data_IF_545198696352
#
_entry.id   IF_545198696352
#
_cell.length_a   1.000
_cell.length_b   1.000
_cell.length_c   1.000
_cell.angle_alpha   90.00
_cell.angle_beta   90.00
_cell.angle_gamma   90.00
#
_symmetry.space_group_name_H-M   'P 1'
#
loop_
_entity.id
_entity.type
_entity.pdbx_description
1 polymer ?
#
# COMPACT_ATOMS: atom_id res chain seq x y z
N UNK A 1 -30.80 60.08 -4.21
CA UNK A 1 -30.67 58.33 -4.51
C UNK A 1 -29.37 58.10 -5.32
N UNK A 2 -29.05 57.70 -3.97
CA UNK A 2 -27.33 57.49 -4.43
C UNK A 2 -27.31 55.79 -4.42
N UNK A 3 -27.47 55.55 -5.62
CA UNK A 3 -26.92 53.54 -5.73
C UNK A 3 -25.54 53.42 -4.92
N UNK A 4 -25.31 52.17 -4.32
CA UNK A 4 -24.05 51.88 -4.20
C UNK A 4 -23.53 51.24 -5.51
N UNK A 5 -22.30 50.69 -5.86
CA UNK A 5 -21.99 50.23 -6.92
C UNK A 5 -21.84 48.81 -6.59
N UNK A 6 -22.12 47.78 -7.78
CA UNK A 6 -22.71 46.32 -7.94
C UNK A 6 -21.23 46.09 -7.58
N UNK A 7 -20.84 45.22 -6.74
CA UNK A 7 -19.67 44.29 -6.63
C UNK A 7 -19.91 43.07 -7.46
N UNK A 8 -19.31 43.05 -8.30
CA UNK A 8 -19.26 42.11 -9.65
C UNK A 8 -18.34 40.33 -8.95
N UNK A 9 -19.21 39.28 -8.58
CA UNK A 9 -18.11 38.72 -7.91
C UNK A 9 -16.97 38.04 -9.05
N UNK A 10 -15.58 38.14 -8.71
CA UNK A 10 -14.75 37.43 -9.22
C UNK A 10 -14.65 36.61 -9.65
N UNK A 11 -14.40 35.97 -10.68
CA UNK A 11 -14.25 34.36 -11.34
C UNK A 11 -13.68 33.63 -10.23
N UNK A 12 -14.10 32.78 -10.12
CA UNK A 12 -13.56 31.19 -9.21
C UNK A 12 -11.79 30.68 -9.83
N UNK A 13 -10.92 30.76 -8.98
CA UNK A 13 -9.74 30.34 -9.63
C UNK A 13 -8.68 30.77 -8.14
N UNK A 14 -8.82 30.53 -7.49
CA UNK A 14 -7.29 29.81 -6.28
C UNK A 14 -7.47 29.27 -5.11
N UNK A 15 -7.30 27.83 -4.45
CA UNK A 15 -7.17 26.94 -3.20
C UNK A 15 -6.90 27.87 -2.02
N UNK A 16 -6.93 28.62 -1.22
CA UNK A 16 -6.06 28.73 -0.27
C UNK A 16 -6.69 28.00 0.65
N UNK A 17 -5.65 27.46 1.34
CA UNK A 17 -5.78 26.03 2.74
C UNK A 17 -5.81 24.68 1.77
N UNK A 18 -4.86 24.50 1.31
CA UNK A 18 -4.61 23.08 1.16
C UNK A 18 -4.64 22.49 2.72
N UNK A 19 -4.89 21.37 2.98
CA UNK A 19 -5.36 20.30 4.48
C UNK A 19 -3.52 20.40 4.94
N UNK A 20 -3.77 19.85 6.30
CA UNK A 20 -1.94 19.17 6.24
C UNK A 20 -1.86 18.31 5.48
N UNK A 21 -1.78 18.23 4.34
CA UNK A 21 -1.29 16.76 3.59
C UNK A 21 -0.23 16.14 5.08
N UNK A 22 -0.82 15.11 5.39
CA UNK A 22 0.11 14.31 6.10
C UNK A 22 1.29 14.18 5.12
N UNK A 23 2.44 15.10 5.41
CA UNK A 23 3.38 15.58 4.32
C UNK A 23 4.17 14.37 4.15
N UNK A 24 3.63 13.09 3.03
CA UNK A 24 3.94 12.47 2.24
C UNK A 24 5.32 12.96 1.97
N UNK A 25 6.19 12.19 2.05
CA UNK A 25 7.64 12.59 2.14
C UNK A 25 7.87 12.44 0.43
N UNK A 26 8.69 12.84 -0.67
CA UNK A 26 8.84 12.55 -1.56
C UNK A 26 9.70 11.07 -2.08
N UNK A 27 9.40 10.35 -1.45
CA UNK A 27 10.62 9.39 -1.76
C UNK A 27 9.12 8.06 -1.37
N UNK A 28 9.47 7.05 -2.36
CA UNK A 28 8.43 5.73 -2.84
C UNK A 28 8.76 5.03 -1.66
N UNK A 29 7.78 4.42 -1.15
CA UNK A 29 7.63 3.43 -0.30
C UNK A 29 8.25 2.26 -1.41
N UNK A 30 7.61 1.89 -2.65
CA UNK A 30 8.30 0.83 -3.26
C UNK A 30 9.37 0.75 -3.46
N UNK A 31 10.16 1.63 -3.76
CA UNK A 31 11.59 2.24 -4.54
C UNK A 31 12.26 1.53 -2.80
N UNK A 32 11.83 2.41 -1.69
CA UNK A 32 12.54 1.97 -0.61
C UNK A 32 12.93 0.30 0.07
N UNK A 33 11.41 -0.21 0.07
CA UNK A 33 11.25 -1.73 -0.28
C UNK A 33 12.03 -2.48 -1.57
N UNK A 34 12.01 -2.08 -2.12
CA UNK A 34 13.05 -2.79 -3.81
C UNK A 34 14.04 -2.42 -3.30
N UNK A 35 14.74 -1.64 -2.89
CA UNK A 35 16.36 -1.40 -2.35
C UNK A 35 16.71 -2.36 -1.31
N UNK A 36 15.75 -2.37 -0.13
CA UNK A 36 15.71 -3.00 0.90
C UNK A 36 16.16 -4.33 0.12
N UNK A 37 14.81 -5.03 -0.43
CA UNK A 37 15.03 -6.22 -0.79
C UNK A 37 16.40 -6.76 -1.79
N UNK A 38 16.46 -6.12 -3.09
CA UNK A 38 17.60 -6.28 -3.58
C UNK A 38 19.00 -5.81 -3.40
N UNK A 39 18.96 -4.44 -2.33
CA UNK A 39 19.94 -4.13 -2.23
C UNK A 39 20.66 -3.97 -0.64
N UNK A 40 19.60 -4.34 0.23
CA UNK A 40 19.46 -4.48 2.02
C UNK A 40 20.95 -4.97 1.80
N UNK A 41 21.98 -5.44 1.77
CA UNK A 41 23.17 -6.03 2.20
C UNK A 41 23.72 -4.95 2.63
N UNK A 42 23.77 -3.97 1.31
CA UNK A 42 24.77 -2.35 1.04
C UNK A 42 24.24 -1.53 1.65
N UNK A 43 22.90 -1.80 2.43
CA UNK A 43 22.13 -0.61 3.26
C UNK A 43 21.87 0.78 2.63
N UNK A 44 21.11 0.78 1.16
CA UNK A 44 21.07 1.51 -0.09
C UNK A 44 19.63 2.25 0.34
N UNK A 45 18.74 1.09 0.96
CA UNK A 45 17.13 1.78 1.35
C UNK A 45 17.97 3.04 2.63
N UNK A 46 18.96 2.77 3.41
CA UNK A 46 18.83 3.92 4.68
C UNK A 46 19.36 5.23 4.39
N UNK A 47 20.40 4.91 3.09
CA UNK A 47 20.54 6.24 2.14
C UNK A 47 19.98 7.06 1.36
N UNK A 48 18.76 6.03 1.10
CA UNK A 48 17.60 6.47 0.46
C UNK A 48 16.73 7.52 0.77
N UNK A 49 16.56 7.24 2.33
CA UNK A 49 15.88 7.51 3.38
C UNK A 49 16.82 8.89 3.96
N UNK A 50 17.57 8.94 3.93
CA UNK A 50 19.11 10.08 3.98
C UNK A 50 19.17 9.97 5.20
N UNK A 51 19.39 8.68 6.04
CA UNK A 51 20.16 8.67 7.44
C UNK A 51 21.60 7.68 7.36
N UNK A 52 22.34 8.68 6.42
CA UNK A 52 23.40 8.19 6.12
C UNK A 52 24.17 7.92 7.11
N UNK A 53 24.82 8.27 8.49
CA UNK A 53 25.31 7.67 9.57
C UNK A 53 24.71 6.25 9.52
N UNK A 54 23.70 6.02 9.65
CA UNK A 54 23.25 4.41 10.43
C UNK A 54 23.38 3.17 8.65
N UNK A 55 23.35 3.93 7.48
CA UNK A 55 23.82 3.05 6.01
C UNK A 55 25.33 3.17 6.08
N UNK A 56 26.28 4.21 6.58
CA UNK A 56 27.16 3.84 7.00
C UNK A 56 28.12 2.69 8.08
N UNK A 57 27.23 3.19 9.01
CA UNK A 57 27.37 2.09 10.30
C UNK A 57 27.24 0.66 9.46
N UNK A 58 26.15 0.57 9.08
CA UNK A 58 25.95 -1.03 8.13
C UNK A 58 27.11 -1.08 6.79
N UNK A 59 27.55 -0.38 6.49
CA UNK A 59 28.71 -0.60 5.56
C UNK A 59 30.08 -1.23 5.94
N UNK A 60 30.20 -0.29 7.32
CA UNK A 60 31.24 -0.55 8.14
C UNK A 60 31.56 -1.97 9.03
N UNK A 61 30.22 -2.36 9.36
CA UNK A 61 30.37 -3.80 9.82
C UNK A 61 29.89 -4.97 8.86
N UNK A 62 30.61 -4.71 7.53
CA UNK A 62 30.59 -5.64 6.72
C UNK A 62 29.06 -6.56 6.30
N UNK A 63 27.79 -5.69 6.55
CA UNK A 63 26.51 -6.06 6.42
C UNK A 63 26.23 -6.78 7.42
N UNK A 64 26.62 -6.65 8.40
CA UNK A 64 26.37 -8.22 9.67
C UNK A 64 25.60 -9.49 9.26
N UNK A 65 26.38 -10.03 8.16
CA UNK A 65 25.79 -11.28 7.83
C UNK A 65 23.80 -11.24 7.25
N UNK A 66 23.80 -10.39 6.82
CA UNK A 66 22.15 -10.07 5.94
C UNK A 66 21.43 -10.01 7.47
N UNK A 67 21.18 -10.39 8.65
CA UNK A 67 20.20 -9.57 9.70
C UNK A 67 20.14 -8.55 9.63
N UNK A 68 20.93 -7.32 9.51
CA UNK A 68 20.69 -5.94 9.20
C UNK A 68 19.74 -5.89 7.89
N UNK A 69 19.71 -6.33 6.73
CA UNK A 69 18.51 -6.26 5.56
C UNK A 69 17.75 -7.25 5.71
N UNK A 70 17.48 -8.33 6.89
CA UNK A 70 16.43 -8.30 7.32
C UNK A 70 15.33 -7.43 8.18
N UNK A 71 15.98 -7.50 9.25
CA UNK A 71 15.76 -6.20 10.28
C UNK A 71 14.80 -4.90 9.30
N UNK A 72 16.03 -4.68 8.62
CA UNK A 72 15.32 -3.42 7.96
C UNK A 72 14.17 -3.57 6.66
N UNK A 73 14.29 -4.72 6.17
CA UNK A 73 13.25 -5.20 5.69
C UNK A 73 11.98 -4.99 6.38
N UNK A 74 12.03 -5.60 7.14
CA UNK A 74 11.04 -5.85 8.43
C UNK A 74 10.30 -4.76 8.74
N UNK A 75 11.27 -3.81 9.47
CA UNK A 75 10.96 -2.26 9.63
C UNK A 75 10.13 -1.06 8.08
N UNK A 76 10.44 -1.75 7.16
CA UNK A 76 10.39 -1.21 5.74
C UNK A 76 8.50 -1.93 5.77
N UNK A 77 8.22 -3.51 5.87
CA UNK A 77 7.12 -3.98 5.87
C UNK A 77 6.04 -3.48 6.54
N UNK A 78 6.29 -3.12 7.94
CA UNK A 78 5.98 -2.57 9.10
C UNK A 78 5.51 -1.54 9.04
N UNK A 79 5.61 -0.80 8.27
CA UNK A 79 5.21 0.99 8.38
C UNK A 79 6.17 1.55 9.43
N UNK A 80 6.97 0.94 10.10
CA UNK A 80 7.77 1.81 11.10
C UNK A 80 9.15 2.56 10.39
N UNK A 81 9.44 2.28 9.19
CA UNK A 81 10.20 3.47 8.43
C UNK A 81 9.87 4.52 7.99
N UNK A 82 10.20 5.64 9.19
CA UNK A 82 10.10 6.94 9.08
C UNK A 82 11.13 7.62 7.85
N UNK A 83 11.03 8.79 6.99
CA UNK A 83 11.81 9.38 6.21
C UNK A 83 12.68 10.42 7.64
N UNK A 84 14.12 11.01 6.97
CA UNK A 84 14.73 12.22 8.18
C UNK A 84 14.02 13.26 8.59
N UNK A 85 12.71 13.40 8.35
CA UNK A 85 11.50 14.50 8.33
C UNK A 85 10.59 14.34 9.20
N UNK A 86 10.45 12.48 9.65
CA UNK A 86 9.56 11.91 10.35
C UNK A 86 7.97 11.56 9.92
N UNK A 87 8.43 12.15 8.03
CA UNK A 87 7.48 11.95 6.95
C UNK A 87 6.95 10.11 6.69
N UNK A 88 5.83 9.96 6.26
CA UNK A 88 5.53 8.33 5.89
C UNK A 88 5.70 8.26 4.56
N UNK A 89 6.33 7.07 4.20
CA UNK A 89 6.94 7.05 2.85
C UNK A 89 5.46 6.66 1.81
N UNK A 90 5.36 7.21 0.80
CA UNK A 90 4.48 7.32 -0.54
C UNK A 90 3.87 6.18 -1.10
N UNK A 91 2.57 6.03 -0.94
CA UNK A 91 2.20 4.60 -1.98
C UNK A 91 2.00 3.57 -0.83
N UNK A 92 2.52 3.84 0.46
CA UNK A 92 2.37 2.33 1.95
C UNK A 92 1.10 1.85 1.18
N UNK A 93 0.01 2.42 1.73
CA UNK A 93 -1.39 1.40 1.98
C UNK A 93 -1.71 0.84 0.87
N UNK A 94 -1.36 0.85 -0.40
CA UNK A 94 -1.61 0.92 -1.99
C UNK A 94 -0.69 -0.61 -1.75
N UNK A 95 0.16 -0.27 -1.29
CA UNK A 95 1.21 -1.68 -1.99
C UNK A 95 1.84 -2.46 -0.73
N UNK A 96 1.24 -2.51 0.12
CA UNK A 96 1.53 -3.53 1.68
C UNK A 96 1.18 -4.67 1.36
N UNK A 97 0.02 -4.76 0.96
CA UNK A 97 -0.12 -6.29 0.19
C UNK A 97 0.36 -7.06 -0.91
N UNK A 98 0.58 -6.30 -2.02
CA UNK A 98 1.91 -6.53 -2.82
C UNK A 98 2.71 -6.97 -2.36
N UNK A 99 3.48 -6.00 -1.26
CA UNK A 99 4.64 -6.04 -1.08
C UNK A 99 5.07 -7.23 -0.22
N UNK A 100 4.18 -7.16 0.34
CA UNK A 100 4.28 -9.02 1.64
C UNK A 100 4.08 -10.21 0.92
N UNK A 101 3.34 -10.15 -0.53
CA UNK A 101 3.29 -11.56 -1.12
C UNK A 101 4.67 -11.56 -1.81
N UNK A 102 5.02 -10.74 -2.88
CA UNK A 102 6.32 -11.01 -3.79
C UNK A 102 7.31 -10.91 -2.46
N UNK A 103 7.86 -10.39 -1.05
CA UNK A 103 9.46 -10.89 -0.19
C UNK A 103 8.55 -12.38 0.19
N UNK A 104 7.34 -12.60 0.40
CA UNK A 104 7.19 -14.01 0.89
C UNK A 104 7.31 -15.06 -0.45
N UNK A 105 7.09 -14.60 -1.97
CA UNK A 105 7.56 -15.07 -2.78
C UNK A 105 8.74 -15.81 -2.65
N UNK A 106 9.93 -14.38 -3.04
CA UNK A 106 10.95 -14.39 -3.28
C UNK A 106 11.99 -15.23 -1.70
N UNK A 107 11.31 -15.10 -0.81
CA UNK A 107 11.83 -16.19 0.32
C UNK A 107 11.72 -17.50 0.13
N UNK A 108 10.72 -18.01 -0.64
CA UNK A 108 10.40 -19.53 -0.89
C UNK A 108 11.43 -19.97 -2.10
N UNK A 109 11.48 -18.89 -3.20
CA UNK A 109 12.04 -18.99 -4.37
C UNK A 109 13.77 -18.73 -3.77
N UNK A 110 14.16 -18.25 -2.64
CA UNK A 110 15.10 -18.40 -2.41
C UNK A 110 15.62 -19.43 -1.64
N UNK A 111 15.16 -20.32 -0.88
CA UNK A 111 14.81 -21.55 0.04
C UNK A 111 15.07 -22.61 -1.32
N UNK A 112 14.34 -22.55 -2.10
CA UNK A 112 14.51 -23.23 -3.53
C UNK A 112 15.80 -23.32 -3.84
N UNK A 113 16.18 -22.55 -3.94
CA UNK A 113 17.74 -22.02 -4.54
C UNK A 113 18.92 -22.18 -3.77
N UNK A 114 18.66 -21.85 -2.44
CA UNK A 114 19.78 -22.10 -1.07
C UNK A 114 19.83 -23.28 -0.85
N UNK A 115 19.28 -24.55 -0.81
CA UNK A 115 19.21 -25.37 -0.82
C UNK A 115 20.96 -26.74 -1.51
N UNK A 116 21.43 -26.21 -2.46
CA UNK A 116 22.58 -26.36 -3.49
C UNK A 116 24.00 -26.15 -2.69
N UNK A 117 24.18 -25.40 -1.58
CA UNK A 117 25.54 -25.19 -0.87
C UNK A 117 25.76 -25.87 0.17
N UNK A 118 25.50 -27.09 0.74
CA UNK A 118 25.65 -27.96 1.66
C UNK A 118 27.46 -28.64 1.44
N UNK A 119 28.05 -28.02 2.51
CA UNK A 119 29.12 -29.16 2.92
C UNK A 119 30.52 -29.28 2.63
N UNK A 120 31.73 -28.57 2.30
CA UNK A 120 32.98 -29.09 2.64
C UNK A 120 33.89 -28.09 3.31
N UNK A 121 33.79 -28.53 4.55
CA UNK A 121 34.55 -28.44 5.58
C UNK A 121 36.03 -29.06 6.30
N UNK A 122 37.03 -28.36 6.19
CA UNK A 122 38.26 -29.42 5.86
C UNK A 122 38.52 -29.96 7.08
N UNK A 123 39.47 -30.94 6.58
CA UNK A 123 40.53 -31.82 6.76
C UNK A 123 41.72 -31.61 6.70
N UNK A 124 42.53 -31.51 7.89
CA UNK A 124 44.50 -30.96 7.74
C UNK A 124 45.03 -32.26 7.36
N UNK A 125 45.70 -31.79 6.25
CA UNK A 125 47.13 -32.82 5.71
C UNK A 125 47.70 -33.72 6.59
N UNK A 126 48.83 -34.27 6.24
CA UNK A 126 49.99 -33.70 5.26
C UNK A 126 50.68 -34.85 4.76
N UNK A 127 51.62 -33.64 3.82
CA UNK A 127 52.62 -34.68 3.51
C UNK A 127 52.78 -35.29 1.88
N UNK A 128 52.59 -34.58 0.81
CA UNK A 128 54.24 -34.79 0.46
C UNK A 128 54.60 -34.10 -0.89
N UNK A 129 55.29 -33.01 -1.54
CA UNK A 129 55.97 -32.67 -2.52
C UNK A 129 56.44 -33.62 -3.74
N UNK A 130 56.92 -32.51 -4.66
CA UNK A 130 57.24 -31.83 -5.27
C UNK A 130 56.59 -30.95 -6.83
N UNK A 131 56.49 -29.73 -6.99
CA UNK A 131 56.77 -28.55 -8.45
C UNK A 131 57.09 -29.33 -9.58
N UNK A 132 56.94 -28.94 -10.67
CA UNK A 132 56.66 -27.76 -10.81
C UNK A 132 56.24 -27.12 -12.44
N UNK A 133 55.74 -26.05 -12.54
CA UNK A 133 54.92 -25.31 -13.72
C UNK A 133 55.88 -25.86 -15.28
N UNK A 134 55.62 -24.92 -16.02
CA UNK A 134 54.63 -23.66 -16.75
C UNK A 134 53.79 -23.71 -18.07
N UNK A 135 53.01 -22.75 -17.67
CA UNK A 135 52.87 -21.69 -18.41
C UNK A 135 53.14 -21.33 -20.24
N UNK A 136 52.04 -20.53 -21.05
CA UNK A 136 51.94 -19.91 -22.25
C UNK A 136 51.80 -21.11 -23.11
N UNK A 137 51.53 -20.24 -24.52
CA UNK A 137 50.61 -18.95 -25.12
C UNK A 137 49.99 -19.32 -26.69
N UNK A 138 48.77 -18.51 -26.62
CA UNK A 138 48.66 -18.03 -28.01
C UNK A 138 47.88 -18.70 -28.90
N UNK A 139 46.33 -17.93 -29.24
CA UNK A 139 45.83 -18.33 -30.45
C UNK A 139 46.48 -17.56 -31.47
N UNK A 140 45.80 -17.04 -32.65
CA UNK A 140 44.57 -17.38 -33.24
C UNK A 140 44.39 -17.77 -35.01
N UNK A 141 43.80 -17.69 -35.97
CA UNK A 141 43.22 -17.16 -36.86
C UNK A 141 43.58 -17.90 -38.45
N UNK A 142 43.17 -17.90 -39.28
CA UNK A 142 41.93 -17.80 -40.12
C UNK A 142 42.00 -18.55 -41.37
N UNK A 143 41.17 -19.05 -42.07
CA UNK A 143 40.29 -18.32 -43.07
C UNK A 143 40.17 -19.38 -44.20
N UNK A 144 38.52 -19.76 -44.98
CA UNK A 144 38.19 -19.74 -46.07
C UNK A 144 39.01 -20.40 -47.23
N UNK A 145 38.17 -21.44 -48.26
CA UNK A 145 36.86 -21.34 -48.68
C UNK A 145 36.68 -22.46 -50.09
N UNK A 146 35.72 -22.77 -50.08
CA UNK A 146 35.19 -23.17 -51.62
C UNK A 146 35.91 -24.98 -52.26
N UNK A 147 34.81 -25.88 -52.44
CA UNK A 147 33.67 -25.75 -52.94
C UNK A 147 35.33 -26.36 -54.60
N UNK A 148 34.75 -27.79 -55.63
CA UNK A 148 33.09 -28.09 -56.17
C UNK A 148 32.86 -29.39 -56.30
N UNK A 149 31.88 -29.61 -56.14
CA UNK A 149 31.65 -31.16 -57.49
C UNK A 149 31.18 -32.59 -57.62
N UNK A 150 29.76 -32.45 -57.55
CA UNK A 150 29.56 -34.31 -58.46
C UNK A 150 29.48 -34.80 -59.62
N UNK A 151 29.68 -36.02 -60.02
CA UNK A 151 28.02 -36.09 -60.89
C UNK A 151 28.09 -38.01 -60.76
N UNK A 152 26.29 -37.78 -60.83
CA UNK A 152 25.57 -38.65 -61.50
C UNK A 152 26.09 -40.10 -61.27
N UNK A 153 24.94 -41.08 -61.77
CA UNK A 153 23.78 -41.18 -61.50
C UNK A 153 23.35 -42.76 -61.73
N UNK A 154 21.95 -42.89 -61.34
CA UNK A 154 20.98 -44.23 -61.78
C UNK A 154 21.59 -45.84 -61.65
N UNK A 155 20.39 -46.94 -61.51
CA UNK A 155 19.04 -46.97 -61.64
C UNK A 155 18.86 -48.35 -60.85
N UNK A 156 17.42 -48.59 -60.02
CA UNK A 156 16.83 -49.46 -60.23
C UNK A 156 16.96 -50.97 -59.31
N UNK A 157 16.74 -51.22 -58.20
CA UNK A 157 15.24 -51.90 -58.19
C UNK A 157 14.79 -52.28 -56.52
N UNK A 158 13.66 -52.24 -56.43
CA UNK A 158 12.31 -53.16 -55.41
C UNK A 158 11.50 -52.82 -54.87
N UNK A 159 10.34 -52.56 -54.99
CA UNK A 159 9.32 -52.05 -53.79
C UNK A 159 8.11 -53.46 -53.54
N UNK A 160 8.69 -53.58 -52.11
CA UNK A 160 7.98 -54.80 -51.42
C UNK A 160 7.53 -54.64 -49.58
N UNK A 161 7.43 -53.37 -49.82
CA UNK A 161 7.00 -53.19 -48.17
C UNK A 161 5.89 -51.69 -48.09
N UNK A 162 4.81 -51.67 -48.41
CA UNK A 162 3.62 -50.51 -48.70
C UNK A 162 2.13 -50.64 -48.35
N UNK A 163 2.00 -51.62 -47.61
CA UNK A 163 0.57 -51.82 -46.79
C UNK A 163 0.65 -51.67 -45.16
N UNK A 164 1.84 -51.46 -44.27
CA UNK A 164 1.98 -52.05 -42.98
C UNK A 164 2.09 -50.20 -42.18
N UNK A 165 2.42 -49.41 -43.41
CA UNK A 165 2.70 -48.29 -42.93
C UNK A 165 1.95 -47.01 -43.02
N UNK A 166 0.93 -47.15 -43.81
CA UNK A 166 -0.65 -46.25 -43.99
C UNK A 166 -1.49 -46.31 -43.03
N UNK A 167 -2.07 -47.65 -42.42
CA UNK A 167 -2.58 -47.45 -41.13
C UNK A 167 -2.18 -46.97 -39.87
N UNK A 168 -0.93 -46.94 -39.10
CA UNK A 168 -0.21 -46.50 -38.02
C UNK A 168 -0.19 -45.54 -38.27
N UNK A 169 -0.08 -44.29 -39.21
CA UNK A 169 0.07 -43.12 -39.47
C UNK A 169 -1.11 -42.35 -39.90
N UNK A 170 -2.34 -42.73 -39.67
CA UNK A 170 -3.50 -42.27 -39.65
C UNK A 170 -4.19 -42.28 -38.07
N UNK A 171 -3.87 -43.42 -37.47
CA UNK A 171 -3.90 -43.79 -36.04
C UNK A 171 -3.25 -43.21 -35.06
N UNK A 172 -1.97 -42.82 -34.95
CA UNK A 172 -1.29 -41.79 -34.46
C UNK A 172 -1.70 -39.86 -34.99
N UNK A 173 -1.77 -40.21 -36.10
CA UNK A 173 -2.37 -38.39 -35.99
C UNK A 173 -3.58 -37.84 -35.46
N UNK A 174 -4.61 -39.28 -35.22
CA UNK A 174 -5.90 -39.00 -34.91
C UNK A 174 -5.89 -38.54 -32.94
N UNK A 175 -4.96 -39.51 -32.72
CA UNK A 175 -4.73 -39.59 -31.32
C UNK A 175 -4.07 -38.69 -30.80
N UNK A 176 -3.10 -37.84 -31.47
CA UNK A 176 -2.39 -36.67 -31.07
C UNK A 176 -3.71 -35.19 -31.45
N UNK A 177 -4.67 -35.37 -32.34
CA UNK A 177 -5.52 -34.84 -32.66
C UNK A 177 -6.64 -34.35 -31.25
N UNK A 178 -7.22 -35.61 -30.81
CA UNK A 178 -8.40 -35.45 -29.52
C UNK A 178 -7.42 -35.18 -28.24
N UNK A 179 -5.74 -35.76 -28.14
CA UNK A 179 -4.95 -35.17 -27.15
C UNK A 179 -5.17 -33.90 -27.10
N UNK A 180 -4.62 -33.22 -28.26
CA UNK A 180 -4.26 -31.48 -28.49
C UNK A 180 -6.01 -30.73 -28.10
N UNK A 181 -6.94 -31.49 -28.90
CA UNK A 181 -8.29 -30.80 -28.01
C UNK A 181 -8.73 -30.93 -26.43
N UNK A 182 -8.40 -32.04 -26.06
CA UNK A 182 -8.73 -32.31 -24.39
C UNK A 182 -7.63 -31.34 -23.62
N UNK A 183 -6.56 -31.23 -24.02
CA UNK A 183 -5.82 -30.46 -23.39
C UNK A 183 -6.55 -28.74 -23.53
N UNK A 184 -6.82 -28.40 -24.69
CA UNK A 184 -7.23 -27.11 -24.98
C UNK A 184 -8.82 -27.00 -24.11
N UNK A 185 -9.34 -27.97 -24.22
CA UNK A 185 -10.64 -27.99 -23.56
C UNK A 185 -9.86 -27.98 -21.70
N UNK A 186 -9.44 -28.67 -21.43
CA UNK A 186 -9.05 -28.38 -19.96
C UNK A 186 -7.69 -27.36 -19.57
N UNK A 187 -6.57 -26.23 -20.67
CA UNK A 187 -6.93 -25.23 -20.44
C UNK A 187 -7.77 -24.23 -20.07
N UNK A 188 -9.21 -24.30 -21.11
CA UNK A 188 -9.97 -23.64 -20.91
C UNK A 188 -10.44 -23.72 -19.47
N UNK A 189 -11.35 -24.75 -19.25
CA UNK A 189 -12.20 -24.93 -17.93
C UNK A 189 -11.22 -24.29 -17.22
N UNK A 190 -9.70 -24.55 -17.09
CA UNK A 190 -9.00 -24.14 -15.75
C UNK A 190 -8.68 -22.48 -15.62
N UNK A 191 -8.68 -21.80 -16.93
CA UNK A 191 -8.58 -20.06 -17.13
C UNK A 191 -10.23 -19.95 -16.65
N UNK A 192 -11.00 -20.59 -16.74
CA UNK A 192 -12.58 -20.32 -16.43
C UNK A 192 -13.22 -20.56 -15.23
N UNK A 193 -12.57 -21.25 -14.26
CA UNK A 193 -12.36 -21.83 -12.93
C UNK A 193 -11.44 -20.54 -12.20
N UNK A 194 -10.40 -20.16 -13.01
CA UNK A 194 -8.99 -19.16 -12.10
C UNK A 194 -9.88 -17.71 -11.96
N UNK A 195 -10.86 -17.25 -13.70
CA UNK A 195 -11.56 -16.48 -13.51
C UNK A 195 -12.80 -16.23 -12.48
N UNK A 196 -13.48 -16.89 -12.79
CA UNK A 196 -14.59 -17.31 -11.87
C UNK A 196 -13.97 -16.73 -10.04
N UNK A 197 -13.07 -17.47 -9.95
CA UNK A 197 -12.20 -18.09 -8.48
C UNK A 197 -11.56 -15.98 -7.89
N UNK A 198 -11.18 -15.65 -8.96
CA UNK A 198 -10.57 -13.90 -8.78
C UNK A 198 -11.76 -13.19 -9.02
N UNK A 199 -13.07 -13.51 -9.62
CA UNK A 199 -13.89 -12.33 -9.33
C UNK A 199 -14.50 -12.34 -7.84
N UNK A 200 -14.77 -14.02 -7.58
CA UNK A 200 -15.72 -14.03 -5.99
C UNK A 200 -14.38 -13.32 -5.03
N UNK A 201 -13.22 -13.72 -5.33
CA UNK A 201 -12.41 -12.74 -4.20
C UNK A 201 -12.01 -11.40 -4.23
N UNK A 202 -12.45 -10.75 -5.25
CA UNK A 202 -12.68 -9.28 -5.48
C UNK A 202 -13.89 -8.91 -4.77
N UNK A 203 -14.98 -9.47 -5.12
CA UNK A 203 -16.23 -9.03 -4.45
C UNK A 203 -16.42 -9.39 -2.80
N UNK A 204 -15.64 -10.83 -2.39
CA UNK A 204 -15.66 -10.80 -0.52
C UNK A 204 -14.51 -9.60 -0.32
N UNK A 205 -13.51 -9.48 -0.93
CA UNK A 205 -12.70 -8.19 -0.68
C UNK A 205 -13.66 -6.87 -0.75
N UNK A 206 -14.40 -6.34 -1.71
CA UNK A 206 -15.14 -5.49 -1.98
C UNK A 206 -16.25 -5.22 -0.60
N UNK A 207 -16.69 -6.44 -0.22
CA UNK A 207 -17.65 -6.42 0.86
C UNK A 207 -16.86 -6.27 2.47
N UNK A 208 -15.79 -6.53 2.20
CA UNK A 208 -15.32 -6.53 3.50
C UNK A 208 -14.99 -5.24 3.81
N UNK A 209 -14.04 -4.32 2.56
CA UNK A 209 -13.71 -2.84 2.57
C UNK A 209 -15.18 -1.92 3.19
N UNK A 210 -16.18 -2.00 2.38
CA UNK A 210 -17.78 -1.88 2.85
C UNK A 210 -18.36 -2.07 4.17
N UNK A 211 -17.45 -3.23 4.58
CA UNK A 211 -18.24 -3.50 6.26
C UNK A 211 -17.18 -2.45 6.71
N UNK A 212 -16.01 -2.38 6.41
CA UNK A 212 -14.54 -1.78 7.49
C UNK A 212 -15.01 -0.02 7.55
N UNK A 213 -15.46 0.35 6.20
CA UNK A 213 -15.71 2.02 6.29
C UNK A 213 -17.18 1.96 6.51
N UNK A 214 -18.56 1.17 6.61
CA UNK A 214 -19.47 1.28 7.54
C UNK A 214 -19.13 1.41 9.16
N UNK A 215 -18.47 0.75 9.50
CA UNK A 215 -17.59 0.52 10.73
C UNK A 215 -16.86 1.73 11.07
N UNK A 216 -15.91 2.36 10.65
CA UNK A 216 -15.06 3.14 10.83
C UNK A 216 -15.46 4.26 10.40
N UNK A 217 -16.23 4.41 9.28
CA UNK A 217 -16.96 5.99 8.68
C UNK A 217 -15.26 6.38 7.61
N UNK A 218 -15.84 6.83 6.65
CA UNK A 218 -15.05 7.29 5.63
C UNK A 218 -14.01 8.23 6.20
N UNK A 219 -12.83 8.73 5.17
CA UNK A 219 -12.04 9.64 5.59
C UNK A 219 -12.49 11.06 6.45
N UNK A 220 -13.67 11.69 5.37
CA UNK A 220 -14.26 13.12 5.45
C UNK A 220 -14.85 12.79 6.83
N UNK A 221 -15.50 11.85 7.24
CA UNK A 221 -15.91 11.45 8.74
C UNK A 221 -15.06 11.81 9.75
N UNK A 222 -14.06 10.82 9.75
CA UNK A 222 -13.20 10.68 10.65
C UNK A 222 -12.41 11.93 10.78
N UNK A 223 -12.20 12.88 9.54
CA UNK A 223 -11.43 14.13 9.68
C UNK A 223 -12.89 15.54 10.65
N UNK A 224 -14.05 15.37 10.51
CA UNK A 224 -14.92 15.66 11.14
C UNK A 224 -15.34 15.35 12.16
N UNK A 225 -14.70 14.26 12.51
CA UNK A 225 -15.03 13.77 14.18
C UNK A 225 -13.85 14.33 15.00
N UNK A 226 -12.76 14.29 14.36
CA UNK A 226 -11.31 14.99 14.81
C UNK A 226 -11.59 16.15 15.30
N UNK A 227 -12.21 17.35 13.94
CA UNK A 227 -12.53 18.14 14.07
C UNK A 227 -13.56 18.89 15.57
N UNK A 228 -14.44 17.88 15.35
CA UNK A 228 -15.59 18.20 16.09
C UNK A 228 -15.01 18.08 17.77
N UNK A 229 -14.05 17.18 18.04
CA UNK A 229 -13.15 17.24 19.51
C UNK A 229 -12.41 18.14 19.77
N UNK A 230 -12.03 19.24 18.75
CA UNK A 230 -10.76 20.28 19.00
C UNK A 230 -11.26 21.01 19.01
N UNK A 231 -13.11 21.06 18.60
CA UNK A 231 -13.99 22.51 19.09
C UNK A 231 -14.22 22.42 20.24
N UNK A 232 -14.40 21.34 20.93
CA UNK A 232 -15.09 20.90 22.31
C UNK A 232 -13.86 21.05 23.47
N UNK A 233 -13.21 20.77 22.58
CA UNK A 233 -11.43 21.27 23.72
C UNK A 233 -11.48 22.71 23.58
N UNK A 234 -11.83 23.86 23.23
CA UNK A 234 -11.72 25.23 23.48
C UNK A 234 -13.08 26.02 23.60
N UNK A 235 -14.38 25.50 22.96
CA UNK A 235 -15.46 25.78 23.41
C UNK A 235 -16.70 24.81 23.46
N UNK A 236 -17.44 25.61 24.54
CA UNK A 236 -18.82 24.89 24.64
C UNK A 236 -19.41 24.32 23.26
N UNK A 237 -20.30 23.53 22.55
CA UNK A 237 -20.49 23.64 21.86
C UNK A 237 -22.51 22.91 22.07
N UNK A 238 -23.46 23.13 21.54
CA UNK A 238 -24.31 21.73 21.36
C UNK A 238 -24.38 21.07 20.72
N UNK A 239 -25.19 20.03 20.39
CA UNK A 239 -24.47 19.01 19.21
C UNK A 239 -24.92 19.39 18.08
N UNK A 240 -26.53 20.18 17.94
CA UNK A 240 -26.81 20.86 16.95
C UNK A 240 -25.59 22.19 15.95
N UNK A 241 -25.24 23.01 17.09
CA UNK A 241 -24.63 23.57 16.57
C UNK A 241 -23.27 23.26 16.27
N UNK A 242 -22.39 22.25 16.95
CA UNK A 242 -21.41 21.68 16.48
C UNK A 242 -21.52 20.95 15.31
N UNK A 243 -22.61 20.37 14.88
CA UNK A 243 -23.24 20.32 13.05
C UNK A 243 -23.11 21.04 13.02
N UNK A 244 -23.47 22.09 12.73
CA UNK A 244 -23.75 23.76 11.79
C UNK A 244 -22.16 24.34 11.81
N UNK A 245 -21.55 24.63 12.75
CA UNK A 245 -20.14 24.76 12.69
C UNK A 245 -19.77 23.81 12.02
N UNK A 246 -19.75 22.48 11.80
CA UNK A 246 -18.81 21.65 10.72
C UNK A 246 -18.53 21.93 9.38
N UNK A 247 -20.81 22.00 9.11
CA UNK A 247 -21.13 22.36 7.67
C UNK A 247 -20.62 23.45 7.45
N UNK A 248 -20.36 24.75 8.44
CA UNK A 248 -19.94 26.16 7.87
C UNK A 248 -18.22 26.11 7.59
N UNK A 249 -17.07 24.79 8.49
CA UNK A 249 -16.00 24.69 7.79
C UNK A 249 -15.69 23.88 6.15
N UNK A 250 -17.29 23.39 5.93
CA UNK A 250 -17.30 22.73 4.67
C UNK A 250 -17.40 21.22 4.53
N UNK A 251 -17.28 20.43 5.80
CA UNK A 251 -17.67 19.43 5.81
C UNK A 251 -19.02 18.86 5.39
N UNK A 252 -19.24 18.19 4.51
CA UNK A 252 -21.16 17.37 4.01
C UNK A 252 -21.61 17.58 5.36
N UNK A 253 -22.66 17.98 5.66
CA UNK A 253 -24.07 18.04 6.59
C UNK A 253 -24.10 16.22 7.27
N UNK A 254 -23.88 15.80 6.41
CA UNK A 254 -24.01 13.99 6.53
C UNK A 254 -22.58 13.46 7.44
N UNK A 255 -21.54 13.74 7.40
CA UNK A 255 -20.13 13.53 7.82
C UNK A 255 -20.20 14.53 8.95
N UNK A 256 -20.46 15.64 9.44
CA UNK A 256 -20.76 15.95 10.27
C UNK A 256 -21.59 16.17 11.70
N UNK A 257 -22.76 15.35 11.10
CA UNK A 257 -24.00 14.59 11.91
C UNK A 257 -23.37 13.13 12.06
N UNK A 258 -22.91 12.68 11.73
CA UNK A 258 -22.18 11.46 11.81
C UNK A 258 -20.85 11.33 12.54
N UNK A 259 -20.38 12.15 12.71
CA UNK A 259 -18.86 12.45 13.68
C UNK A 259 -19.70 13.03 14.91
N UNK A 260 -20.67 14.29 15.23
CA UNK A 260 -20.87 14.84 16.21
C UNK A 260 -22.08 13.51 17.02
N UNK A 261 -22.97 12.02 16.25
CA UNK A 261 -23.21 11.11 16.56
C UNK A 261 -22.71 9.95 17.53
N UNK A 262 -21.09 9.87 17.39
CA UNK A 262 -19.98 9.37 17.61
C UNK A 262 -19.28 9.78 19.15
N UNK A 263 -19.69 10.90 19.06
CA UNK A 263 -19.21 11.63 19.96
C UNK A 263 -19.24 11.38 21.53
N UNK A 264 -18.17 10.98 22.35
CA UNK A 264 -19.00 10.29 24.15
C UNK A 264 -18.75 12.14 24.82
N UNK A 265 -19.92 12.56 24.69
CA UNK A 265 -19.78 13.92 25.18
C UNK A 265 -20.86 14.01 25.94
N UNK A 266 -20.77 14.58 27.14
CA UNK A 266 -22.06 14.83 28.16
C UNK A 266 -22.55 15.96 27.59
N UNK A 267 -23.84 16.06 27.04
CA UNK A 267 -24.47 17.89 26.20
C UNK A 267 -24.57 18.64 27.27
N UNK A 268 -24.83 17.97 29.03
CA UNK A 268 -25.53 19.28 29.90
C UNK A 268 -24.34 19.43 30.62
N UNK A 269 -23.38 19.28 29.90
CA UNK A 269 -21.74 19.46 30.90
C UNK A 269 -21.20 20.57 29.57
N UNK A 270 -21.69 20.23 28.26
CA UNK A 270 -21.25 21.19 27.17
C UNK A 270 -22.22 22.51 27.78
N UNK A 271 -23.65 22.34 27.83
CA UNK A 271 -24.74 23.32 28.36
C UNK A 271 -24.19 24.27 29.70
N UNK A 272 -23.70 23.67 30.86
CA UNK A 272 -23.36 24.25 32.29
C UNK A 272 -21.89 25.07 32.04
N UNK A 273 -20.91 24.25 31.01
CA UNK A 273 -19.88 25.06 30.49
C UNK A 273 -20.05 26.30 29.44
N UNK A 274 -20.99 26.20 28.40
CA UNK A 274 -21.67 27.66 27.98
C UNK A 274 -22.30 28.19 28.56
N UNK A 275 -22.98 28.53 29.52
CA UNK A 275 -23.86 28.67 30.62
C UNK A 275 -23.18 29.85 31.28
N UNK A 276 -21.95 29.04 31.91
CA UNK A 276 -20.39 30.02 32.79
C UNK A 276 -19.99 31.19 31.79
N UNK A 277 -19.75 30.40 30.52
CA UNK A 277 -19.07 31.53 29.83
C UNK A 277 -19.80 32.80 29.58
N UNK A 278 -21.19 32.57 29.42
CA UNK A 278 -21.88 33.56 29.44
C UNK A 278 -21.84 34.60 30.46
N UNK A 279 -22.19 33.70 31.73
CA UNK A 279 -22.18 34.44 33.08
C UNK A 279 -20.89 35.28 33.67
N UNK A 280 -19.77 34.98 32.91
CA UNK A 280 -18.76 35.61 33.18
C UNK A 280 -18.15 37.15 32.25
N UNK A 281 -19.27 36.96 30.82
CA UNK A 281 -19.48 37.83 29.80
C UNK A 281 -20.23 38.69 30.44
N UNK A 282 -21.42 38.45 30.88
CA UNK A 282 -22.60 39.13 31.07
C UNK A 282 -23.58 39.17 32.16
N UNK A 283 -24.73 39.56 32.58
CA UNK A 283 -25.79 39.22 33.53
C UNK A 283 -27.09 38.60 32.71
N UNK A 284 -27.32 37.52 32.82
CA UNK A 284 -28.70 37.12 32.42
C UNK A 284 -30.01 36.64 33.63
N UNK A 285 -30.64 37.11 33.18
CA UNK A 285 -31.97 36.15 34.24
C UNK A 285 -32.22 34.57 33.85
N UNK A 286 -32.45 33.85 34.66
CA UNK A 286 -32.57 32.65 34.64
C UNK A 286 -33.45 32.11 33.02
N UNK A 287 -34.94 32.91 33.08
CA UNK A 287 -35.46 32.20 31.56
C UNK A 287 -34.71 33.20 30.40
N UNK A 288 -33.65 34.05 30.86
CA UNK A 288 -32.98 34.43 29.28
C UNK A 288 -31.94 33.75 29.22
N UNK A 289 -31.32 33.44 30.17
CA UNK A 289 -29.99 32.27 29.77
C UNK A 289 -30.79 30.90 28.79
N UNK A 290 -32.16 30.76 29.78
CA UNK A 290 -32.19 28.98 28.94
C UNK A 290 -32.84 29.73 27.59
N UNK A 291 -33.22 30.76 27.11
CA UNK A 291 -33.70 31.06 25.61
C UNK A 291 -32.34 31.85 24.59
N UNK A 292 -31.33 31.79 25.46
CA UNK A 292 -29.89 31.72 25.06
C UNK A 292 -29.11 31.04 24.63
N UNK A 293 -29.30 29.66 25.41
CA UNK A 293 -28.73 28.33 25.26
C UNK A 293 -29.44 27.66 24.14
N UNK A 294 -30.90 27.81 24.16
CA UNK A 294 -31.99 27.40 23.20
C UNK A 294 -31.41 27.15 21.86
N UNK A 295 -31.43 29.10 21.94
CA UNK A 295 -30.73 29.73 20.74
C UNK A 295 -29.76 28.94 20.14
N UNK A 296 -28.47 28.74 20.77
CA UNK A 296 -27.42 28.23 20.50
C UNK A 296 -27.68 26.97 20.04
N UNK A 297 -29.07 25.94 20.20
CA UNK A 297 -29.42 24.81 19.91
C UNK A 297 -28.94 23.99 20.99
N UNK A 298 -28.50 24.36 22.22
CA UNK A 298 -29.36 22.87 23.25
C UNK A 298 -30.77 23.01 23.43
N UNK A 299 -30.95 21.04 24.18
CA UNK A 299 -31.73 21.37 24.38
C UNK A 299 -32.61 21.99 25.28
N UNK A 300 -34.31 22.22 25.72
CA UNK A 300 -34.73 22.53 26.92
C UNK A 300 -34.14 22.17 27.73
N UNK A 301 -34.08 20.93 27.95
CA UNK A 301 -33.77 20.14 29.60
C UNK A 301 -32.37 20.51 29.39
N UNK A 302 -31.12 20.79 28.69
CA UNK A 302 -30.38 21.07 28.62
C UNK A 302 -29.57 22.00 29.19
N UNK A 303 -30.25 23.25 28.65
CA UNK A 303 -30.22 24.41 28.84
C UNK A 303 -31.06 25.35 30.01
N UNK A 304 -31.83 24.18 30.72
CA UNK A 304 -32.61 24.31 32.14
C UNK A 304 -31.00 23.56 33.19
N UNK A 305 -31.03 22.44 32.21
CA UNK A 305 -29.48 22.01 33.39
C UNK A 305 -28.34 23.56 33.73
N UNK A 306 -28.05 24.12 32.17
CA UNK A 306 -26.97 24.70 32.03
C UNK A 306 -27.25 26.04 33.59
N UNK A 307 -28.31 26.39 32.88
CA UNK A 307 -28.86 27.82 33.67
C UNK A 307 -28.59 27.18 35.45
N UNK A 308 -29.23 26.38 35.58
CA UNK A 308 -29.28 25.24 37.16
C UNK A 308 -27.58 25.30 38.00
N UNK A 309 -26.87 25.03 36.95
CA UNK A 309 -25.22 24.81 37.68
C UNK A 309 -24.43 25.98 37.45
N UNK A 310 -25.11 27.31 37.33
CA UNK A 310 -24.92 28.54 37.21
C UNK A 310 -25.01 29.42 38.48
N UNK A 311 -26.20 28.06 38.67
CA UNK A 311 -26.70 29.11 40.60
C UNK A 311 -28.10 29.64 40.19
N UNK A 312 -28.76 29.77 39.04
CA UNK A 312 -30.16 30.45 38.35
C UNK A 312 -31.64 29.28 38.23
#
# INVERSE_FOLDING_TARGET
MTTPPLYAPAPYGAPMYAAPTQHRGPKSFVATWLFSLFLGIFGVDRFYLGKVGTGLLKLFTLGGAGIWALIDLILVLADKMRDKNGLLLQGYPEHKKVAWIVTGVALVLGMISGGTQASSLPSAAPTSAPAPAPLLEAAPATTAATSPEAPAETTATSAEDEAAASAAAEESAKAEAEASKQAEAEAAASAKAEAEASKKAEEEAAAEAAREEAENGTVSQQNALEKAESYLEFTAFSASGLVEQLEYEGFPKADAKWAVSRLTVDWNEQAAAKAESYMDMTSFSRSGLIEQLEYEGFTNAQAKYGAKSVGL
#
